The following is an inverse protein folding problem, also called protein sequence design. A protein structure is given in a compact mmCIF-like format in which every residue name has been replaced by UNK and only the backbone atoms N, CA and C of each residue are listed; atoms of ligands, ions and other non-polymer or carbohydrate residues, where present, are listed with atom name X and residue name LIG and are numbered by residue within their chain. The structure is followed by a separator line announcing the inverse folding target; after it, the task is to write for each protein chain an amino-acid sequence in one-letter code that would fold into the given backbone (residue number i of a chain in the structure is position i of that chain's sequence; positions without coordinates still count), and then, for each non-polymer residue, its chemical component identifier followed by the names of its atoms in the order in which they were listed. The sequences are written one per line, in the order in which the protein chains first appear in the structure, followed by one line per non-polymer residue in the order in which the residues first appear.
data_IF_125990248785
#
_entry.id   IF_125990248785
#
_cell.length_a   1.000
_cell.length_b   1.000
_cell.length_c   1.000
_cell.angle_alpha   90.00
_cell.angle_beta   90.00
_cell.angle_gamma   90.00
#
_symmetry.space_group_name_H-M   'P 1'
#
loop_
_entity.id
_entity.type
_entity.pdbx_description
1 polymer ?
#
# COMPACT_ATOMS: atom_id res chain seq x y z
N UNK A 1 -41.31 25.19 25.33
CA UNK A 1 -40.65 24.41 26.63
C UNK A 1 -39.28 23.76 25.93
N UNK A 2 -38.34 24.14 26.00
CA UNK A 2 -37.27 23.52 25.52
C UNK A 2 -37.04 22.06 26.30
N UNK A 3 -36.08 20.99 25.61
CA UNK A 3 -35.68 19.75 25.96
C UNK A 3 -34.76 19.84 24.61
N UNK A 4 -32.76 20.22 25.39
CA UNK A 4 -32.32 19.46 24.71
C UNK A 4 -32.12 18.44 23.87
N UNK A 5 -30.65 18.42 23.06
CA UNK A 5 -29.89 17.35 22.33
C UNK A 5 -28.95 16.87 23.38
N UNK A 6 -28.96 15.27 23.28
CA UNK A 6 -28.13 14.59 23.69
C UNK A 6 -26.51 15.05 22.69
N UNK A 7 -25.37 15.62 23.22
CA UNK A 7 -23.97 15.40 22.72
C UNK A 7 -23.44 14.34 23.14
N UNK A 8 -23.25 13.17 22.90
CA UNK A 8 -22.79 12.35 22.70
C UNK A 8 -20.82 12.62 22.77
N UNK A 9 -20.11 12.93 23.41
CA UNK A 9 -18.66 13.22 23.30
C UNK A 9 -18.24 12.03 23.08
N UNK A 10 -17.29 11.74 21.99
CA UNK A 10 -16.61 10.70 21.39
C UNK A 10 -15.45 10.74 22.10
N UNK A 11 -14.83 9.52 22.90
CA UNK A 11 -13.28 9.81 23.56
C UNK A 11 -12.07 10.21 22.63
N UNK A 12 -11.23 10.85 22.48
CA UNK A 12 -10.35 10.83 22.03
C UNK A 12 -9.27 9.70 22.11
N UNK A 13 -9.31 9.33 20.53
CA UNK A 13 -8.23 7.92 20.57
C UNK A 13 -6.89 8.83 20.35
N UNK A 14 -5.87 8.08 21.02
CA UNK A 14 -4.88 8.37 21.23
C UNK A 14 -4.03 7.87 20.25
N UNK A 15 -3.89 8.78 18.99
CA UNK A 15 -3.24 7.99 17.46
C UNK A 15 -1.95 7.49 18.47
N UNK A 16 -1.86 6.14 18.26
CA UNK A 16 -0.20 5.66 18.20
C UNK A 16 0.33 6.30 16.94
N UNK A 17 1.31 7.53 16.87
CA UNK A 17 2.35 7.84 15.95
C UNK A 17 3.29 6.19 15.24
N UNK A 18 2.49 5.82 14.74
CA UNK A 18 3.32 4.37 13.65
C UNK A 18 4.74 5.51 13.10
N UNK A 19 5.42 5.78 13.64
CA UNK A 19 6.76 6.16 12.55
C UNK A 19 6.91 4.79 11.92
N UNK A 20 6.75 4.21 10.71
CA UNK A 20 7.11 3.74 9.97
C UNK A 20 8.40 4.54 9.23
N UNK A 21 9.27 4.06 9.89
CA UNK A 21 10.65 4.65 9.40
C UNK A 21 10.85 3.77 7.75
N UNK A 22 10.67 4.52 7.04
CA UNK A 22 11.30 4.26 5.96
C UNK A 22 12.66 3.76 5.73
N UNK A 23 13.11 2.46 5.85
CA UNK A 23 14.37 2.40 5.47
C UNK A 23 14.64 3.41 3.91
N UNK A 24 15.61 4.82 4.26
CA UNK A 24 15.90 5.65 3.54
C UNK A 24 17.25 5.60 3.47
N UNK A 25 17.52 4.37 2.21
CA UNK A 25 18.81 3.90 1.30
C UNK A 25 19.51 5.38 1.24
N UNK A 26 20.46 6.10 1.45
CA UNK A 26 20.65 7.59 0.68
C UNK A 26 21.08 7.34 -0.91
N UNK A 27 20.01 7.31 -1.25
CA UNK A 27 20.84 8.07 -2.86
C UNK A 27 19.78 7.21 -3.60
N UNK A 28 18.66 7.85 -3.84
CA UNK A 28 17.47 8.10 -5.01
C UNK A 28 16.52 9.25 -4.65
N UNK A 29 16.44 9.61 -4.87
CA UNK A 29 15.52 11.50 -4.48
C UNK A 29 14.32 11.15 -5.66
N UNK A 30 14.56 10.75 -6.69
CA UNK A 30 13.56 10.34 -8.23
C UNK A 30 12.29 9.50 -8.65
N UNK A 31 12.55 8.67 -7.08
CA UNK A 31 11.32 7.41 -7.26
C UNK A 31 10.40 7.48 -6.10
N UNK A 32 9.26 8.41 -6.01
CA UNK A 32 8.48 8.78 -4.95
C UNK A 32 7.89 7.07 -4.84
N UNK A 33 7.87 6.17 -3.98
CA UNK A 33 7.73 4.80 -3.50
C UNK A 33 6.08 5.21 -3.24
N UNK A 34 5.26 4.00 -3.94
CA UNK A 34 3.90 4.30 -3.91
C UNK A 34 3.48 3.53 -2.74
N UNK A 35 4.29 3.31 -1.73
CA UNK A 35 4.21 3.17 0.19
C UNK A 35 4.06 4.25 0.95
N UNK A 36 4.65 5.28 -0.27
CA UNK A 36 4.82 6.57 0.75
C UNK A 36 3.68 7.56 0.57
N UNK A 37 2.94 7.24 -0.02
CA UNK A 37 1.26 8.04 -0.17
C UNK A 37 0.75 7.86 0.84
N UNK A 38 0.10 9.13 1.42
CA UNK A 38 -0.19 9.62 2.80
C UNK A 38 -1.55 8.65 2.68
N UNK A 39 -2.25 8.20 1.49
CA UNK A 39 -3.57 7.02 1.42
C UNK A 39 -3.12 5.55 1.82
N UNK A 40 -1.96 5.26 1.16
CA UNK A 40 -1.27 3.97 0.97
C UNK A 40 -0.95 3.55 2.50
N UNK A 41 -0.58 4.51 3.45
CA UNK A 41 0.39 5.09 4.68
C UNK A 41 -1.19 4.69 5.28
N UNK A 42 -1.87 5.25 5.81
CA UNK A 42 -3.22 5.15 6.29
C UNK A 42 -3.52 3.80 6.04
N UNK A 43 -3.72 3.11 5.12
CA UNK A 43 -4.62 1.85 4.99
C UNK A 43 -3.25 0.83 5.07
N UNK A 44 -2.19 0.74 5.13
CA UNK A 44 -1.11 0.38 5.77
C UNK A 44 -1.05 0.07 7.10
N UNK A 45 -1.15 1.34 7.98
CA UNK A 45 -1.32 1.42 9.36
C UNK A 45 -2.50 0.47 9.69
N UNK A 46 -3.83 0.52 8.58
CA UNK A 46 -4.67 -0.07 9.30
C UNK A 46 -4.73 -1.60 9.14
N UNK A 47 -3.66 -2.10 8.23
CA UNK A 47 -3.23 -3.92 8.00
C UNK A 47 -2.79 -3.99 8.82
N UNK A 48 -1.70 -3.37 9.64
CA UNK A 48 -0.64 -3.86 10.51
C UNK A 48 -2.21 -3.59 12.20
N UNK A 49 -3.30 -3.25 12.24
CA UNK A 49 -3.65 -2.99 13.02
C UNK A 49 -4.50 -3.96 13.27
N UNK A 50 -5.19 -4.68 12.15
CA UNK A 50 -6.15 -5.48 11.86
C UNK A 50 -5.88 -6.18 10.44
N UNK A 51 -4.84 -7.16 10.73
CA UNK A 51 -4.05 -8.00 9.78
C UNK A 51 -5.41 -8.59 8.43
N UNK A 52 -5.01 -8.25 7.60
CA UNK A 52 -6.28 -8.85 5.82
C UNK A 52 -6.28 -10.43 6.41
N UNK A 53 -6.96 -11.31 5.59
CA UNK A 53 -6.73 -12.61 5.52
C UNK A 53 -5.98 -13.05 4.15
N UNK A 54 -5.17 -14.02 4.43
CA UNK A 54 -4.45 -14.59 3.39
C UNK A 54 -4.96 -15.36 2.84
N UNK A 55 -5.28 -15.86 1.45
CA UNK A 55 -5.75 -16.17 0.53
C UNK A 55 -4.68 -17.14 -0.53
N UNK A 56 -5.12 -18.85 -0.23
CA UNK A 56 -4.31 -19.14 -1.46
C UNK A 56 -4.79 -19.41 -2.67
N UNK A 57 -3.95 -18.84 -4.03
CA UNK A 57 -4.37 -18.76 -5.18
C UNK A 57 -3.46 -19.94 -6.23
N UNK A 58 -4.75 -20.30 -7.33
CA UNK A 58 -3.93 -21.35 -8.22
C UNK A 58 -3.96 -21.06 -9.10
N UNK A 59 -3.11 -20.62 -10.19
CA UNK A 59 -3.73 -20.46 -11.78
C UNK A 59 -2.94 -21.82 -12.66
N UNK A 60 -3.46 -22.06 -13.69
CA UNK A 60 -3.24 -23.29 -14.45
C UNK A 60 -2.84 -22.70 -16.01
N UNK A 61 -1.92 -22.48 -16.80
CA UNK A 61 -1.94 -22.05 -18.15
C UNK A 61 -0.96 -23.51 -18.95
N UNK A 62 -1.69 -24.12 -19.52
CA UNK A 62 -1.72 -25.42 -20.19
C UNK A 62 -1.19 -26.75 -19.20
N UNK A 63 0.19 -27.02 -18.91
CA UNK A 63 0.34 -27.64 -17.78
C UNK A 63 1.42 -27.29 -17.11
N UNK A 64 1.42 -26.08 -17.17
CA UNK A 64 1.99 -25.35 -16.13
C UNK A 64 0.92 -25.19 -14.84
N UNK A 65 1.29 -24.94 -13.90
CA UNK A 65 0.53 -24.67 -12.21
C UNK A 65 1.24 -23.81 -11.60
N UNK A 66 0.84 -22.68 -11.13
CA UNK A 66 1.33 -21.68 -10.76
C UNK A 66 0.28 -21.60 -8.97
N UNK A 67 0.88 -21.43 -8.42
CA UNK A 67 0.75 -21.48 -7.08
C UNK A 67 1.35 -20.34 -6.01
N UNK A 68 0.60 -19.70 -5.42
CA UNK A 68 0.66 -18.36 -4.61
C UNK A 68 0.16 -18.11 -3.78
N UNK A 69 0.09 -17.29 -2.21
CA UNK A 69 -0.81 -16.65 -1.10
C UNK A 69 -0.04 -15.18 -1.55
N UNK A 70 -1.60 -14.55 -1.17
CA UNK A 70 -1.55 -13.40 -1.17
C UNK A 70 -2.87 -12.68 -0.55
N UNK A 71 -2.61 -11.57 0.27
CA UNK A 71 -3.86 -11.04 0.94
C UNK A 71 -4.45 -10.28 0.22
N UNK A 72 -5.99 -10.57 0.71
CA UNK A 72 -7.17 -9.96 0.08
C UNK A 72 -8.17 -9.11 1.19
N UNK A 73 -8.93 -8.54 0.23
CA UNK A 73 -9.89 -7.92 0.96
C UNK A 73 -9.61 -6.07 0.82
N UNK A 74 -10.91 -5.92 0.73
CA UNK A 74 -10.82 -4.13 0.19
C UNK A 74 -9.46 -3.41 0.56
N UNK A 75 -9.37 -3.11 1.54
CA UNK A 75 -7.99 -2.71 2.00
C UNK A 75 -6.70 -2.93 1.29
N UNK A 76 -6.34 -3.71 0.95
CA UNK A 76 -5.54 -4.81 -0.20
C UNK A 76 -6.11 -4.24 -1.34
N UNK A 77 -7.05 -4.35 -1.82
CA UNK A 77 -7.58 -3.50 -3.31
C UNK A 77 -7.36 -2.63 -3.74
N UNK A 78 -7.59 -1.23 -2.31
CA UNK A 78 -7.31 0.18 -2.19
C UNK A 78 -6.05 0.23 -2.54
N UNK A 79 -5.06 -0.50 -1.56
CA UNK A 79 -3.71 -0.40 -1.74
C UNK A 79 -3.51 -0.71 -3.32
N UNK A 80 -3.80 -1.72 -4.02
CA UNK A 80 -3.12 -2.41 -5.44
C UNK A 80 -3.65 -1.18 -6.33
N UNK A 81 -5.06 -0.49 -6.25
CA UNK A 81 -5.81 0.63 -7.09
C UNK A 81 -4.58 2.03 -6.74
N UNK A 82 -4.27 2.57 -5.75
CA UNK A 82 -2.88 3.25 -5.37
C UNK A 82 -1.77 3.19 -6.26
N UNK A 83 -1.35 1.93 -5.97
CA UNK A 83 -0.03 1.50 -7.39
C UNK A 83 0.04 1.46 -8.06
N UNK A 84 -1.96 1.16 -8.74
CA UNK A 84 -1.58 1.18 -10.17
C UNK A 84 -1.80 2.70 -10.75
N UNK A 85 -2.66 3.25 -10.04
CA UNK A 85 -3.04 4.66 -10.09
C UNK A 85 -1.24 5.41 -10.82
N UNK A 86 -0.58 5.34 -9.51
CA UNK A 86 0.59 6.18 -9.48
C UNK A 86 1.43 5.28 -10.75
N UNK A 87 1.44 4.24 -11.26
CA UNK A 87 1.73 3.12 -12.33
C UNK A 87 1.33 3.77 -13.69
N UNK A 88 0.27 4.07 -13.84
CA UNK A 88 -0.42 4.59 -14.92
C UNK A 88 0.16 5.86 -14.94
N UNK A 89 0.47 7.04 -14.21
CA UNK A 89 0.69 8.10 -14.47
C UNK A 89 2.41 8.37 -14.99
N UNK A 90 3.11 7.30 -14.66
CA UNK A 90 4.32 7.10 -14.79
C UNK A 90 4.65 6.67 -16.09
N UNK A 91 3.66 6.18 -16.86
CA UNK A 91 3.48 5.42 -17.73
C UNK A 91 3.45 5.90 -18.87
N UNK A 92 2.42 7.11 -18.39
CA UNK A 92 2.02 7.91 -19.53
C UNK A 92 2.86 9.03 -19.43
N UNK A 93 3.82 9.81 -18.38
CA UNK A 93 4.72 10.30 -18.91
C UNK A 93 5.62 9.98 -19.04
N UNK A 94 6.29 8.31 -19.51
CA UNK A 94 6.72 8.09 -20.41
C UNK A 94 6.40 8.22 -22.22
N UNK A 95 5.07 7.93 -22.06
CA UNK A 95 4.82 8.14 -23.64
C UNK A 95 4.56 9.36 -23.43
N UNK A 96 4.55 10.57 -23.09
CA UNK A 96 4.75 12.02 -23.65
C UNK A 96 6.28 12.64 -23.60
N UNK A 97 7.00 11.99 -22.63
CA UNK A 97 8.29 12.77 -22.37
C UNK A 97 9.26 11.17 -23.14
N UNK A 98 9.19 10.07 -23.85
CA UNK A 98 10.06 9.52 -24.51
C UNK A 98 11.02 9.08 -23.08
N UNK A 99 11.84 8.30 -24.37
CA UNK A 99 12.98 7.65 -23.09
C UNK A 99 13.48 7.84 -21.80
N UNK A 100 13.28 9.81 -21.92
CA UNK A 100 13.84 10.29 -20.66
C UNK A 100 13.30 9.97 -19.65
N UNK A 101 11.68 9.62 -19.59
CA UNK A 101 10.86 9.66 -18.37
C UNK A 101 10.52 7.86 -18.41
N UNK A 102 11.56 6.76 -19.14
CA UNK A 102 11.63 5.43 -18.89
C UNK A 102 11.62 4.74 -17.02
N UNK A 103 12.79 5.68 -16.77
CA UNK A 103 13.54 5.20 -15.04
C UNK A 103 12.68 5.23 -14.02
N UNK A 104 11.76 6.72 -14.32
CA UNK A 104 10.61 6.53 -13.18
C UNK A 104 9.81 4.93 -13.21
N UNK A 105 9.14 4.75 -14.16
CA UNK A 105 8.12 3.75 -14.46
C UNK A 105 8.84 2.50 -14.47
N UNK A 106 10.05 2.58 -14.67
CA UNK A 106 11.28 1.33 -14.30
C UNK A 106 11.10 0.83 -12.99
N UNK A 107 11.52 1.68 -12.43
CA UNK A 107 11.93 1.67 -10.81
C UNK A 107 10.23 1.19 -10.16
N UNK A 108 9.12 1.71 -11.23
CA UNK A 108 7.96 1.34 -9.96
C UNK A 108 7.59 -0.14 -10.71
N UNK A 109 8.22 -0.61 -11.52
CA UNK A 109 7.55 -1.90 -11.92
C UNK A 109 8.54 -2.91 -10.95
N UNK A 110 9.97 -2.44 -10.25
CA UNK A 110 10.73 -3.31 -9.18
C UNK A 110 9.74 -2.81 -7.61
N UNK A 111 8.88 -2.04 -7.53
CA UNK A 111 8.46 -1.62 -5.90
C UNK A 111 7.68 -2.85 -5.67
N UNK A 112 6.96 -3.23 -4.68
CA UNK A 112 6.16 -4.05 -4.17
C UNK A 112 5.06 -4.13 -4.75
N UNK A 113 4.17 -5.09 -4.77
CA UNK A 113 2.86 -5.05 -5.00
C UNK A 113 2.29 -5.21 -3.75
N UNK A 114 0.55 -4.75 -3.37
CA UNK A 114 0.19 -4.60 -2.15
C UNK A 114 0.22 -5.78 -1.34
N UNK A 115 0.28 -6.82 -1.51
CA UNK A 115 0.23 -8.05 -0.54
C UNK A 115 2.00 -8.14 0.29
N UNK A 116 2.64 -8.05 -0.63
CA UNK A 116 4.41 -7.29 -0.70
C UNK A 116 4.10 -6.30 0.88
N UNK A 117 3.75 -5.25 0.57
CA UNK A 117 3.54 -4.31 1.19
C UNK A 117 3.14 -4.45 3.04
N UNK A 118 1.62 -5.37 2.64
CA UNK A 118 1.12 -5.81 3.80
C UNK A 118 2.04 -6.88 4.72
N UNK A 119 2.67 -7.45 3.85
CA UNK A 119 3.67 -8.80 4.65
C UNK A 119 4.75 -7.74 5.41
N UNK A 120 5.34 -7.37 4.38
CA UNK A 120 6.59 -6.13 5.29
C UNK A 120 5.96 -5.54 6.49
N UNK A 121 4.66 -4.97 6.43
CA UNK A 121 4.21 -3.84 7.73
C UNK A 121 3.99 -5.20 9.09
N UNK A 122 3.48 -6.16 8.81
CA UNK A 122 3.43 -7.13 9.79
C UNK A 122 4.15 -7.64 10.19
N UNK A 123 5.27 -7.96 9.03
CA UNK A 123 6.61 -8.40 9.59
C UNK A 123 7.48 -7.39 10.85
N UNK A 124 7.29 -6.30 10.37
CA UNK A 124 7.89 -5.08 11.37
C UNK A 124 6.79 -4.41 12.49
N UNK A 125 5.50 -4.97 12.71
CA UNK A 125 4.32 -5.39 13.81
C UNK A 125 4.50 -6.53 15.33
N UNK A 126 5.62 -7.63 14.66
CA UNK A 126 5.31 -8.15 15.56
C UNK A 126 6.69 -8.08 16.18
N UNK A 127 8.07 -7.48 15.57
CA UNK A 127 9.12 -6.95 16.38
C UNK A 127 9.22 -6.23 17.25
N UNK A 128 8.24 -5.37 17.99
CA UNK A 128 7.93 -4.16 18.74
C UNK A 128 6.72 -5.12 20.09
#
# INVERSE_FOLDING_TARGET
MATHALSIAAPAAATPHLTLTAVAVPGNDTASCWTADPRAVKLLASCAALPPVMLEHRSRFGNAVDRWTAFAGYRVEALEAIRMEIGDRLLQAYHQQGPDAYEPFRDWCEQPNASAAVAAVLVSSTEH
#
